data_IF_770279579676
#
_entry.id   IF_770279579676
#
_cell.length_a   1.000
_cell.length_b   1.000
_cell.length_c   1.000
_cell.angle_alpha   90.00
_cell.angle_beta   90.00
_cell.angle_gamma   90.00
#
_symmetry.space_group_name_H-M   'P 1'
#
loop_
_entity.id
_entity.type
_entity.pdbx_description
1 polymer ?
#
# COMPACT_ATOMS: atom_id res chain seq x y z
N UNK A 1 -15.86 9.03 -7.23
CA UNK A 1 -16.14 8.12 -7.92
C UNK A 1 -17.55 7.50 -8.56
N UNK A 2 -17.96 7.89 -9.75
CA UNK A 2 -19.04 7.89 -10.50
C UNK A 2 -19.16 6.09 -10.36
N UNK A 3 -20.46 5.44 -9.57
CA UNK A 3 -20.73 4.07 -9.73
C UNK A 3 -21.93 3.61 -10.06
N UNK A 4 -21.44 2.20 -11.33
CA UNK A 4 -21.85 2.24 -12.65
C UNK A 4 -22.74 0.82 -12.07
N UNK A 5 -23.59 0.90 -10.93
CA UNK A 5 -23.83 -0.44 -11.07
C UNK A 5 -25.32 -0.85 -11.78
N UNK A 6 -25.68 -1.76 -11.47
CA UNK A 6 -27.05 -2.15 -12.26
C UNK A 6 -28.07 -1.62 -12.51
N UNK A 7 -28.47 -0.74 -11.45
CA UNK A 7 -29.34 0.23 -10.94
C UNK A 7 -29.32 1.08 -11.85
N UNK A 8 -28.01 1.79 -12.24
CA UNK A 8 -27.74 2.40 -13.27
C UNK A 8 -28.06 2.27 -14.34
N UNK A 9 -27.01 1.31 -14.40
CA UNK A 9 -26.72 0.84 -15.97
C UNK A 9 -27.93 0.19 -16.94
N UNK A 10 -29.08 0.12 -15.81
CA UNK A 10 -30.19 -0.58 -17.13
C UNK A 10 -30.91 0.28 -17.57
N UNK A 11 -30.85 1.79 -16.94
CA UNK A 11 -31.03 3.09 -17.81
C UNK A 11 -30.50 3.23 -19.12
N UNK A 12 -29.48 2.56 -19.36
CA UNK A 12 -28.20 2.91 -20.39
C UNK A 12 -28.72 1.79 -21.55
N UNK A 13 -29.45 1.85 -22.03
CA UNK A 13 -29.95 0.44 -22.84
C UNK A 13 -29.08 0.47 -24.12
N UNK A 14 -28.24 1.68 -24.26
CA UNK A 14 -27.52 1.64 -25.74
C UNK A 14 -26.11 1.54 -25.55
N UNK A 15 -26.18 1.47 -24.45
CA UNK A 15 -24.51 1.72 -23.82
C UNK A 15 -23.69 0.43 -24.14
N UNK A 16 -22.93 0.00 -25.06
CA UNK A 16 -21.97 -1.26 -25.70
C UNK A 16 -20.49 -0.84 -25.21
N UNK A 17 -19.90 -0.02 -24.85
CA UNK A 17 -18.34 0.20 -24.12
C UNK A 17 -18.41 1.24 -23.13
N UNK A 18 -17.72 0.92 -22.07
CA UNK A 18 -17.69 1.95 -20.85
C UNK A 18 -15.86 1.22 -20.77
N UNK A 19 -15.38 2.74 -21.04
CA UNK A 19 -13.87 3.26 -20.86
C UNK A 19 -13.50 3.88 -19.47
N UNK A 20 -12.73 2.87 -18.68
CA UNK A 20 -12.34 3.37 -16.99
C UNK A 20 -10.75 4.20 -17.24
N UNK A 21 -11.03 5.23 -17.35
CA UNK A 21 -9.45 6.20 -17.31
C UNK A 21 -8.53 5.98 -15.73
N UNK A 22 -8.65 5.11 -15.74
CA UNK A 22 -8.16 4.04 -14.20
C UNK A 22 -7.53 2.70 -14.60
N UNK A 23 -6.54 2.46 -13.86
CA UNK A 23 -6.94 0.39 -13.68
C UNK A 23 -7.67 -0.34 -12.59
N UNK A 24 -8.45 0.21 -11.66
CA UNK A 24 -9.17 -0.35 -11.26
C UNK A 24 -10.31 0.01 -11.69
N UNK A 25 -11.05 -1.24 -11.69
CA UNK A 25 -12.66 -0.92 -12.30
C UNK A 25 -13.87 -1.16 -11.04
N UNK A 26 -13.32 -1.37 -9.80
CA UNK A 26 -14.22 -1.45 -8.24
C UNK A 26 -15.32 -0.78 -8.59
N UNK A 27 -15.65 -0.04 -9.44
CA UNK A 27 -16.33 0.96 -9.35
C UNK A 27 -17.68 0.34 -10.68
N UNK A 28 -18.02 -0.99 -11.26
CA UNK A 28 -18.55 -0.56 -12.38
C UNK A 28 -18.97 -2.45 -12.00
N UNK A 29 -20.27 -2.88 -11.82
CA UNK A 29 -21.04 -3.93 -12.34
C UNK A 29 -20.52 -4.95 -13.36
N UNK A 30 -19.49 -5.70 -13.24
CA UNK A 30 -18.73 -6.18 -14.30
C UNK A 30 -19.84 -7.32 -15.07
N UNK A 31 -20.60 -7.99 -13.63
CA UNK A 31 -21.62 -8.87 -14.02
C UNK A 31 -22.86 -8.82 -14.68
N UNK A 32 -23.52 -7.60 -14.15
CA UNK A 32 -24.01 -7.13 -15.19
C UNK A 32 -23.91 -6.40 -16.57
N UNK A 33 -22.65 -5.80 -16.88
CA UNK A 33 -21.84 -5.57 -18.03
C UNK A 33 -21.61 -7.02 -19.04
N UNK A 34 -21.11 -7.89 -18.68
CA UNK A 34 -21.08 -8.75 -19.30
C UNK A 34 -22.57 -9.57 -20.30
N UNK A 35 -23.60 -10.14 -18.79
CA UNK A 35 -24.48 -10.45 -19.23
C UNK A 35 -25.84 -9.64 -20.54
N UNK A 36 -25.08 -8.25 -20.47
CA UNK A 36 -25.77 -7.76 -21.20
C UNK A 36 -24.92 -6.69 -22.53
N UNK A 37 -23.87 -7.55 -22.50
CA UNK A 37 -23.16 -7.29 -23.97
C UNK A 37 -22.37 -6.21 -23.63
N UNK A 38 -21.87 -5.51 -22.46
CA UNK A 38 -21.25 -4.23 -22.29
C UNK A 38 -19.54 -4.37 -22.48
N UNK A 39 -18.96 -4.21 -22.95
CA UNK A 39 -17.31 -4.02 -22.85
C UNK A 39 -16.97 -2.97 -22.38
N UNK A 40 -16.00 -3.98 -21.07
CA UNK A 40 -15.62 -3.20 -20.05
C UNK A 40 -13.90 -2.83 -20.18
N UNK A 41 -13.54 -1.59 -20.73
CA UNK A 41 -12.28 -1.52 -21.09
C UNK A 41 -11.61 -0.76 -19.82
N UNK A 42 -9.98 -0.89 -19.49
CA UNK A 42 -9.60 -0.11 -18.48
C UNK A 42 -8.19 0.15 -18.90
N UNK A 43 -7.47 1.30 -18.05
CA UNK A 43 -5.70 1.80 -18.78
C UNK A 43 -4.68 0.89 -18.27
N UNK A 44 -4.62 0.01 -17.70
CA UNK A 44 -3.72 -1.17 -17.07
C UNK A 44 -2.00 -0.83 -17.31
N UNK A 45 -1.35 -0.69 -16.03
CA UNK A 45 -0.30 -0.63 -16.06
C UNK A 45 -0.04 1.09 -16.14
N UNK A 46 -0.65 1.92 -16.47
CA UNK A 46 -0.22 3.43 -16.58
C UNK A 46 0.35 4.08 -15.42
N UNK A 47 -0.13 3.52 -14.17
CA UNK A 47 0.35 4.17 -12.85
C UNK A 47 1.36 3.82 -12.20
N UNK A 48 1.82 2.36 -12.96
CA UNK A 48 3.07 1.30 -11.59
C UNK A 48 3.68 2.03 -11.27
N UNK A 49 4.81 3.01 -12.28
CA UNK A 49 5.91 3.88 -11.79
C UNK A 49 5.46 5.14 -11.09
N UNK A 50 4.15 5.86 -11.12
CA UNK A 50 4.16 6.80 -9.98
C UNK A 50 3.60 5.97 -8.82
N UNK A 51 2.51 4.54 -8.70
CA UNK A 51 2.44 4.27 -6.93
C UNK A 51 3.69 3.19 -6.91
N UNK A 52 4.63 3.01 -7.09
CA UNK A 52 6.15 2.81 -6.75
C UNK A 52 6.55 3.50 -6.42
N UNK A 53 6.63 5.07 -6.73
CA UNK A 53 7.22 6.46 -6.77
C UNK A 53 6.46 7.06 -5.44
N UNK A 54 5.06 6.94 -4.99
CA UNK A 54 4.63 7.71 -3.82
C UNK A 54 5.01 6.00 -2.79
N UNK A 55 4.93 4.96 -2.97
CA UNK A 55 5.48 3.74 -1.77
C UNK A 55 6.44 4.66 -1.15
N UNK A 56 7.69 4.76 -1.69
CA UNK A 56 8.75 5.28 -1.16
C UNK A 56 8.50 6.61 -1.42
N UNK A 57 7.69 7.36 -1.25
CA UNK A 57 7.78 8.61 -0.78
C UNK A 57 7.10 8.50 0.47
N UNK A 58 5.39 7.59 0.67
CA UNK A 58 5.46 7.47 1.93
C UNK A 58 6.23 6.52 3.05
N UNK A 59 7.30 5.57 2.61
CA UNK A 59 8.19 5.01 3.51
C UNK A 59 9.40 5.76 4.24
N UNK A 60 9.91 6.68 2.82
CA UNK A 60 10.84 7.41 3.41
C UNK A 60 10.08 8.90 4.23
N UNK A 61 9.00 8.94 4.39
CA UNK A 61 8.87 10.29 4.93
C UNK A 61 8.61 9.44 6.31
N UNK A 62 8.32 8.32 6.65
CA UNK A 62 7.85 7.57 8.02
C UNK A 62 9.16 7.40 8.85
N UNK A 63 10.62 6.84 7.70
CA UNK A 63 11.73 6.51 8.14
C UNK A 63 12.66 7.34 8.85
N UNK A 64 12.53 8.54 7.88
CA UNK A 64 13.54 9.46 8.03
C UNK A 64 12.97 10.75 8.96
N UNK A 65 11.56 10.62 9.71
CA UNK A 65 10.97 11.32 10.29
C UNK A 65 10.67 12.91 9.68
N UNK A 66 10.47 12.80 8.55
CA UNK A 66 10.65 14.27 7.47
C UNK A 66 9.80 15.37 8.30
N UNK A 67 8.21 14.76 8.30
CA UNK A 67 7.29 15.82 8.91
C UNK A 67 8.01 16.01 10.54
N UNK A 68 8.91 15.19 11.16
CA UNK A 68 8.91 16.13 12.53
C UNK A 68 10.03 17.26 12.51
N UNK A 69 11.00 16.71 11.68
CA UNK A 69 12.08 17.54 11.33
C UNK A 69 11.87 19.15 11.21
N UNK A 70 11.10 18.74 10.01
CA UNK A 70 10.66 20.10 9.12
C UNK A 70 9.67 21.16 9.95
N UNK A 71 9.06 20.28 10.99
CA UNK A 71 8.26 21.31 12.24
C UNK A 71 9.02 21.80 13.13
N UNK A 72 10.55 20.91 13.45
CA UNK A 72 11.08 21.65 14.13
C UNK A 72 11.91 22.31 13.68
N UNK A 73 12.32 22.68 12.62
CA UNK A 73 12.85 23.97 12.06
C UNK A 73 12.01 25.03 11.64
N UNK A 74 11.07 24.87 11.27
CA UNK A 74 10.11 25.55 10.81
C UNK A 74 9.63 26.76 11.84
N UNK A 75 9.56 25.84 13.36
CA UNK A 75 8.90 26.52 14.59
C UNK A 75 10.14 27.54 15.61
N UNK A 76 11.09 27.50 14.76
CA UNK A 76 12.64 28.47 15.22
C UNK A 76 13.37 27.53 16.30
N UNK A 77 12.85 26.48 16.59
CA UNK A 77 13.89 25.61 17.86
C UNK A 77 14.80 25.17 17.30
N UNK A 78 15.58 24.76 16.34
CA UNK A 78 16.91 24.94 15.33
C UNK A 78 17.53 25.74 15.76
N UNK A 79 17.34 26.72 15.37
CA UNK A 79 17.90 28.32 15.57
C UNK A 79 18.04 28.83 16.95
N UNK A 80 16.60 28.79 17.84
CA UNK A 80 16.92 29.19 19.66
C UNK A 80 18.28 28.12 20.03
N UNK A 81 18.16 26.77 19.54
CA UNK A 81 18.76 25.51 20.21
C UNK A 81 20.74 25.96 20.47
N UNK A 82 21.15 26.65 20.05
CA UNK A 82 22.92 26.82 19.69
C UNK A 82 23.25 26.12 19.09
N UNK A 83 22.58 24.61 18.86
CA UNK A 83 23.23 23.82 18.73
C UNK A 83 23.72 23.24 16.95
N UNK A 84 24.50 22.44 16.59
CA UNK A 84 25.04 21.95 15.17
C UNK A 84 23.76 21.25 14.71
N UNK A 85 23.11 19.98 15.37
CA UNK A 85 22.55 19.37 15.14
C UNK A 85 21.68 18.87 16.25
N UNK A 86 20.56 17.99 15.84
CA UNK A 86 19.41 17.90 16.74
C UNK A 86 19.66 16.54 16.67
N UNK A 87 19.74 16.00 17.56
CA UNK A 87 19.41 14.50 18.54
C UNK A 87 17.61 14.14 18.82
N UNK A 88 16.78 13.93 17.83
CA UNK A 88 15.55 13.83 17.54
C UNK A 88 15.27 12.29 17.88
N UNK A 89 13.91 12.29 16.83
CA UNK A 89 13.49 10.81 17.22
C UNK A 89 14.80 10.48 16.26
N UNK A 90 14.79 8.47 16.52
CA UNK A 90 15.60 7.43 15.71
C UNK A 90 14.92 7.35 14.22
N UNK A 91 15.49 7.45 13.28
CA UNK A 91 15.44 7.32 11.79
C UNK A 91 16.32 6.18 11.37
N UNK A 92 16.21 5.21 10.62
CA UNK A 92 16.75 4.51 10.19
C UNK A 92 17.15 3.98 8.62
N UNK A 93 18.31 3.83 8.00
CA UNK A 93 18.17 3.44 6.41
C UNK A 93 17.25 2.13 6.09
N UNK A 94 17.52 2.66 4.26
CA UNK A 94 17.08 1.06 3.81
C UNK A 94 17.62 -0.14 3.78
N UNK A 95 19.21 0.04 3.87
CA UNK A 95 20.17 -0.66 3.89
C UNK A 95 19.74 -2.11 4.70
N UNK A 96 20.21 -3.24 3.98
CA UNK A 96 19.75 -4.44 5.22
C UNK A 96 18.75 -4.47 5.65
N UNK A 97 17.34 -3.59 5.41
CA UNK A 97 16.07 -3.68 5.76
C UNK A 97 15.17 -5.18 5.03
N UNK A 98 14.69 -5.42 5.69
CA UNK A 98 13.88 -6.63 4.79
C UNK A 98 12.68 -5.92 4.15
N UNK A 99 12.29 -5.97 2.89
CA UNK A 99 11.10 -5.02 2.88
C UNK A 99 9.71 -6.62 2.16
N UNK A 100 8.86 -6.39 2.76
CA UNK A 100 7.95 -7.55 2.50
C UNK A 100 6.93 -6.87 1.68
N UNK A 101 6.35 -7.65 0.79
CA UNK A 101 5.35 -7.12 -0.39
C UNK A 101 4.51 -7.47 -0.38
N UNK A 102 3.53 -7.63 -0.23
CA UNK A 102 1.62 -8.18 -0.44
C UNK A 102 1.47 -7.74 -2.08
N UNK A 103 1.66 -9.36 -2.91
CA UNK A 103 1.20 -8.89 -4.39
C UNK A 103 2.55 -8.28 -5.19
N UNK A 104 2.97 -8.69 -5.95
CA UNK A 104 4.19 -9.13 -6.89
C UNK A 104 3.65 -9.02 -8.09
N UNK A 105 2.22 -8.09 -8.33
CA UNK A 105 2.40 -7.82 -9.74
C UNK A 105 3.47 -6.54 -9.76
N UNK A 106 2.95 -5.71 -11.13
CA UNK A 106 3.46 -4.49 -12.09
C UNK A 106 4.53 -3.90 -10.91
N UNK A 107 3.32 -3.08 -9.82
CA UNK A 107 3.56 -2.22 -9.03
C UNK A 107 4.66 -2.73 -8.21
N UNK A 108 4.21 -4.05 -7.58
CA UNK A 108 4.93 -4.73 -6.65
C UNK A 108 6.35 -5.21 -7.05
N UNK A 109 7.04 -5.77 -8.10
CA UNK A 109 7.84 -5.93 -9.08
C UNK A 109 8.68 -4.49 -9.07
N UNK A 110 8.13 -3.52 -9.66
CA UNK A 110 9.02 -2.26 -9.63
C UNK A 110 9.49 -1.31 -8.05
N UNK A 111 8.16 -2.08 -7.23
CA UNK A 111 9.23 -1.73 -5.71
C UNK A 111 9.92 -2.48 -5.45
N UNK A 112 10.10 -3.32 -5.98
CA UNK A 112 11.02 -5.17 -5.49
C UNK A 112 12.26 -4.52 -5.91
N UNK A 113 12.82 -3.95 -7.25
CA UNK A 113 13.55 -3.47 -8.14
C UNK A 113 14.68 -1.81 -7.10
N UNK A 114 13.35 -1.30 -6.82
CA UNK A 114 13.74 -0.18 -5.83
C UNK A 114 14.51 -0.22 -4.67
N UNK A 115 13.90 -1.05 -4.16
CA UNK A 115 13.74 -1.61 -2.95
C UNK A 115 15.68 -1.79 -2.76
N UNK A 116 15.71 -2.68 -3.95
CA UNK A 116 16.92 -4.00 -4.17
C UNK A 116 17.84 -2.92 -4.24
N UNK A 117 17.62 -1.93 -5.04
CA UNK A 117 18.82 -0.30 -5.21
C UNK A 117 19.49 0.09 -4.22
N UNK A 118 18.31 0.26 -3.37
CA UNK A 118 18.42 0.96 -1.43
C UNK A 118 19.23 0.11 -0.73
N UNK A 119 19.52 -1.51 -1.52
CA UNK A 119 20.14 -2.27 -0.56
C UNK A 119 19.41 -3.10 0.52
N UNK A 120 18.12 -3.15 0.33
CA UNK A 120 16.86 -3.70 0.70
C UNK A 120 16.74 -5.66 0.16
N UNK A 121 16.52 -6.19 1.61
CA UNK A 121 16.22 -7.78 1.12
C UNK A 121 14.98 -7.92 0.64
N UNK A 122 14.57 -8.49 -0.34
CA UNK A 122 13.03 -8.31 -0.86
C UNK A 122 12.57 -10.12 -0.36
N UNK A 123 11.38 -10.30 0.40
CA UNK A 123 10.42 -10.84 -0.01
C UNK A 123 9.18 -10.67 -0.36
N UNK A 124 7.95 -11.36 -0.64
CA UNK A 124 6.72 -11.33 -1.07
C UNK A 124 6.12 -12.35 -0.76
N UNK A 125 4.69 -12.35 -0.56
CA UNK A 125 3.44 -12.88 -0.76
C UNK A 125 2.45 -13.00 -1.91
N UNK A 126 2.26 -14.18 -2.55
CA UNK A 126 1.47 -14.07 -3.35
C UNK A 126 -0.04 -14.64 -3.25
N UNK A 127 -0.80 -13.39 -3.00
CA UNK A 127 -2.13 -13.87 -2.66
C UNK A 127 -2.72 -14.45 -3.55
N UNK A 128 -2.57 -14.63 -4.95
CA UNK A 128 -3.51 -15.43 -5.57
C UNK A 128 -2.54 -16.96 -5.43
N UNK A 129 -1.43 -17.43 -5.10
CA UNK A 129 -0.65 -18.29 -4.72
C UNK A 129 -0.18 -18.72 -5.99
N UNK A 130 -0.67 -17.66 -7.49
CA UNK A 130 -0.27 -18.32 -9.18
C UNK A 130 1.28 -17.73 -9.07
N UNK A 131 1.57 -16.66 -8.59
CA UNK A 131 2.69 -15.48 -8.71
C UNK A 131 4.02 -15.97 -7.71
N UNK A 132 4.78 -17.28 -7.68
CA UNK A 132 5.41 -17.61 -6.98
C UNK A 132 6.79 -17.72 -7.23
N UNK A 133 7.33 -17.52 -8.75
CA UNK A 133 8.73 -17.33 -9.36
C UNK A 133 8.55 -16.16 -10.03
N UNK A 134 9.12 -15.03 -9.01
CA UNK A 134 9.32 -13.44 -9.44
C UNK A 134 10.77 -13.23 -9.25
N UNK A 135 11.54 -13.95 -9.12
CA UNK A 135 13.10 -13.76 -8.93
C UNK A 135 13.05 -13.29 -7.48
N UNK A 136 12.49 -13.09 -6.89
CA UNK A 136 12.92 -12.90 -5.20
C UNK A 136 12.13 -14.58 -4.09
N UNK A 137 12.15 -14.54 -3.05
CA UNK A 137 11.83 -15.06 -1.86
C UNK A 137 9.84 -15.02 -2.32
N UNK A 138 9.54 -16.26 -2.34
CA UNK A 138 8.00 -15.88 -2.00
C UNK A 138 8.12 -16.70 -0.91
N UNK A 139 7.05 -16.46 -0.10
CA UNK A 139 6.84 -16.51 1.61
C UNK A 139 5.40 -16.80 1.78
N UNK A 140 4.79 -17.22 3.34
CA UNK A 140 3.38 -17.26 3.85
C UNK A 140 3.52 -15.59 4.36
N UNK A 141 2.93 -15.35 4.34
CA UNK A 141 2.01 -14.24 4.73
C UNK A 141 2.35 -14.26 6.45
N UNK A 142 2.66 -14.99 6.96
CA UNK A 142 2.60 -14.93 8.45
C UNK A 142 4.29 -14.60 8.83
N UNK A 143 5.22 -15.49 7.58
CA UNK A 143 6.66 -15.11 7.59
C UNK A 143 6.85 -13.55 7.28
N UNK A 144 6.44 -13.58 6.31
CA UNK A 144 6.63 -12.18 5.74
C UNK A 144 6.02 -11.03 6.84
N UNK A 145 5.49 -11.09 7.53
CA UNK A 145 4.71 -9.86 9.13
C UNK A 145 5.92 -10.10 9.80
N UNK A 146 6.31 -11.50 10.15
CA UNK A 146 7.45 -11.24 11.42
C UNK A 146 8.00 -11.07 11.05
N UNK A 147 8.94 -10.87 9.93
CA UNK A 147 10.55 -10.92 9.26
C UNK A 147 10.22 -9.67 8.34
N UNK A 148 9.94 -8.75 8.11
CA UNK A 148 9.84 -7.27 7.32
C UNK A 148 9.64 -6.20 8.21
N UNK A 149 10.96 -5.32 7.99
CA UNK A 149 11.12 -3.96 8.57
C UNK A 149 9.93 -3.15 7.46
N UNK A 150 9.67 -3.40 6.34
CA UNK A 150 8.93 -2.17 5.46
C UNK A 150 7.71 -3.29 5.16
N UNK A 151 6.27 -3.25 5.65
CA UNK A 151 5.28 -4.19 4.27
C UNK A 151 4.64 -2.92 3.43
N UNK A 152 4.94 -3.66 2.36
CA UNK A 152 3.83 -3.07 0.97
C UNK A 152 2.86 -3.62 0.80
N UNK A 153 1.77 -3.51 0.17
CA UNK A 153 0.49 -3.46 -0.25
C UNK A 153 0.44 -3.38 -1.92
N UNK A 154 0.22 -4.12 -2.50
CA UNK A 154 0.06 -3.45 -3.61
C UNK A 154 -0.65 -4.55 -4.83
N UNK A 155 -1.44 -5.51 -4.08
CA UNK A 155 -2.41 -6.76 -4.39
C UNK A 155 -3.68 -5.91 -4.24
N UNK A 156 -5.05 -6.48 -5.51
CA UNK A 156 -6.26 -6.00 -5.91
C UNK A 156 -6.84 -6.15 -4.43
N UNK A 157 -8.06 -5.60 -4.34
CA UNK A 157 -8.85 -6.00 -3.45
C UNK A 157 -10.12 -7.11 -4.34
N UNK A 158 -10.17 -7.96 -3.17
CA UNK A 158 -11.40 -8.97 -3.29
C UNK A 158 -11.84 -10.04 -2.23
N UNK A 159 -11.90 -11.00 -2.29
CA UNK A 159 -12.69 -11.78 -1.02
C UNK A 159 -11.66 -12.25 -0.42
N UNK A 160 -10.36 -12.35 -0.70
CA UNK A 160 -9.47 -13.09 -0.24
C UNK A 160 -8.15 -12.41 0.38
N UNK A 161 -8.71 -10.85 0.01
CA UNK A 161 -7.66 -9.76 0.48
C UNK A 161 -8.30 -8.52 1.19
N UNK A 162 -9.98 -9.11 1.18
CA UNK A 162 -10.17 -8.24 2.27
C UNK A 162 -10.64 -8.28 3.18
N UNK A 163 -9.97 -6.99 4.47
CA UNK A 163 -9.12 -7.57 5.37
C UNK A 163 -8.17 -8.45 5.62
N UNK A 164 -7.24 -8.29 4.94
CA UNK A 164 -6.13 -9.23 4.98
C UNK A 164 -5.07 -9.14 6.18
N UNK A 165 -5.08 -7.78 6.20
CA UNK A 165 -4.25 -7.20 7.30
C UNK A 165 -5.26 -6.75 8.46
N UNK A 166 -5.25 -7.28 9.34
CA UNK A 166 -5.98 -6.96 10.86
C UNK A 166 -5.07 -7.55 11.73
N UNK A 167 -6.10 -7.12 13.33
CA UNK A 167 -5.59 -7.00 14.41
C UNK A 167 -4.20 -8.81 15.04
N UNK A 168 -4.50 -9.50 14.41
CA UNK A 168 -4.00 -11.18 14.20
C UNK A 168 -2.09 -10.44 13.43
N UNK A 169 -2.64 -9.99 12.20
CA UNK A 169 -1.28 -9.47 11.34
C UNK A 169 -0.71 -8.21 12.51
N UNK A 170 -1.18 -7.13 12.79
CA UNK A 170 -0.33 -6.16 13.55
C UNK A 170 0.35 -6.89 14.74
N UNK A 171 0.00 -7.91 15.73
CA UNK A 171 0.51 -8.48 16.46
C UNK A 171 2.17 -9.42 16.21
N UNK A 172 1.80 -9.89 14.49
CA UNK A 172 3.11 -10.53 13.91
C UNK A 172 4.00 -9.42 13.40
N UNK A 173 3.98 -8.54 13.27
CA UNK A 173 4.52 -7.30 12.66
C UNK A 173 5.69 -6.96 13.60
N UNK A 174 6.89 -6.78 13.42
CA UNK A 174 7.90 -5.81 14.47
C UNK A 174 7.57 -4.57 14.89
N UNK A 175 7.43 -4.06 15.97
CA UNK A 175 7.49 -2.75 16.83
C UNK A 175 8.22 -1.85 15.74
N UNK A 176 9.11 -1.81 15.25
CA UNK A 176 9.80 -1.10 14.25
C UNK A 176 9.24 -0.91 13.17
N UNK A 177 8.52 -1.54 12.54
CA UNK A 177 7.77 -1.63 10.76
C UNK A 177 6.63 -1.12 10.93
N UNK A 178 7.44 -1.05 9.70
CA UNK A 178 6.10 0.40 8.84
C UNK A 178 5.36 -0.75 7.71
N UNK A 179 4.20 -0.22 7.81
CA UNK A 179 3.18 -0.37 6.75
C UNK A 179 2.75 0.14 5.77
N UNK A 180 2.50 0.32 4.31
CA UNK A 180 2.13 0.56 3.24
C UNK A 180 1.23 0.49 2.51
N UNK A 181 0.24 0.91 2.45
CA UNK A 181 -0.90 0.57 1.89
C UNK A 181 -1.05 1.71 0.27
N UNK A 182 -1.31 1.52 -0.63
CA UNK A 182 -0.93 2.15 -1.77
C UNK A 182 -2.22 1.27 -2.94
N UNK A 183 -2.69 -0.08 -2.40
CA UNK A 183 -3.46 -0.59 -3.28
C UNK A 183 -5.18 -0.45 -2.87
N UNK A 184 -5.60 -0.97 -1.64
CA UNK A 184 -6.75 -0.53 -1.80
C UNK A 184 -7.29 -0.52 -0.31
N UNK A 185 -8.29 0.90 0.60
CA UNK A 185 -8.12 0.39 1.59
C UNK A 185 -9.02 -0.83 2.77
N UNK A 186 -10.00 -1.34 1.93
CA UNK A 186 -10.47 -2.81 2.69
C UNK A 186 -9.65 -3.60 2.75
N UNK A 187 -8.35 -3.33 2.58
CA UNK A 187 -7.26 -4.44 2.95
C UNK A 187 -6.85 -4.39 3.77
N UNK A 188 -6.93 -3.23 4.52
CA UNK A 188 -6.49 -2.81 6.06
C UNK A 188 -7.63 -3.28 6.94
N UNK A 189 -7.73 -3.33 7.86
CA UNK A 189 -9.04 -3.29 8.84
C UNK A 189 -8.07 -1.70 9.81
N UNK A 190 -8.76 -0.54 9.39
CA UNK A 190 -8.58 0.75 9.52
C UNK A 190 -8.75 0.82 11.44
N UNK A 191 -9.80 0.41 11.83
CA UNK A 191 -9.65 0.26 13.27
C UNK A 191 -8.54 -0.33 13.70
N UNK A 192 -8.09 -1.93 13.14
CA UNK A 192 -7.49 -2.44 14.05
C UNK A 192 -5.89 -2.21 13.92
N UNK A 193 -5.50 -1.43 12.88
CA UNK A 193 -4.57 -0.06 12.35
C UNK A 193 -4.02 0.78 13.38
N UNK A 194 -5.74 1.57 13.68
CA UNK A 194 -5.62 3.09 14.47
C UNK A 194 -5.06 2.18 15.69
N UNK A 195 -5.99 0.81 16.57
CA UNK A 195 -5.04 0.62 17.80
C UNK A 195 -3.73 -0.37 17.77
N UNK A 196 -3.59 -0.86 17.04
CA UNK A 196 -1.76 -1.29 16.83
C UNK A 196 -0.55 -0.01 16.71
N UNK A 197 -1.95 1.42 16.10
CA UNK A 197 -0.32 2.10 16.13
C UNK A 197 -0.52 2.88 17.60
N UNK A 198 -1.73 2.95 17.97
CA UNK A 198 -2.00 3.56 19.69
C UNK A 198 -1.06 2.74 20.44
N UNK A 199 -1.12 1.24 20.67
CA UNK A 199 -0.43 0.39 21.28
C UNK A 199 1.51 0.47 20.97
N UNK A 200 1.85 1.31 19.82
CA UNK A 200 3.22 0.80 19.32
C UNK A 200 3.63 -0.88 19.05
N UNK A 201 2.37 -1.22 18.42
CA UNK A 201 2.55 -2.44 17.84
C UNK A 201 3.25 -2.43 16.49
N UNK A 202 3.61 -1.25 16.23
CA UNK A 202 4.09 -0.87 14.97
C UNK A 202 4.52 0.27 14.99
N UNK A 203 5.57 0.67 13.90
CA UNK A 203 6.16 2.19 14.09
C UNK A 203 5.36 3.17 13.45
N UNK A 204 4.78 2.52 12.63
CA UNK A 204 4.34 3.74 11.65
C UNK A 204 3.35 3.03 10.28
N UNK A 205 2.67 3.94 9.60
CA UNK A 205 1.39 3.22 8.34
C UNK A 205 1.54 4.80 7.79
N UNK A 206 2.29 4.57 6.40
CA UNK A 206 1.62 5.40 4.88
C UNK A 206 0.15 4.80 4.74
N UNK A 207 -0.36 5.42 4.59
CA UNK A 207 -1.97 5.32 3.44
C UNK A 207 -2.37 6.51 2.35
N UNK A 208 -2.81 5.89 1.08
CA UNK A 208 -2.96 6.39 -0.43
C UNK A 208 -4.54 6.34 -0.71
N UNK A 209 -5.19 5.37 0.60
CA UNK A 209 -6.00 5.06 0.26
C UNK A 209 -7.08 4.46 1.60
N UNK A 210 -8.47 4.68 1.58
CA UNK A 210 -8.87 4.31 2.74
C UNK A 210 -10.12 3.18 2.81
N UNK A 211 -10.81 2.86 3.69
CA UNK A 211 -11.95 2.26 3.70
C UNK A 211 -13.40 2.97 3.12
N UNK A 212 -13.42 3.87 3.81
CA UNK A 212 -14.23 5.00 2.84
C UNK A 212 -13.86 6.33 2.54
N UNK A 213 -14.02 6.50 1.04
CA UNK A 213 -13.32 7.87 0.86
C UNK A 213 -14.26 8.25 0.26
N UNK A 214 -14.37 10.18 0.29
CA UNK A 214 -13.38 10.96 1.24
C UNK A 214 -13.52 10.50 2.55
N UNK A 215 -12.31 10.70 3.63
CA UNK A 215 -12.23 10.31 4.67
C UNK A 215 -12.42 11.89 5.46
#
# INVERSE_FOLDING_TARGET
KCLLTEEVLQYASKVKLICITATGVNNVDLDYCHRHGITVCNVAGYSSLSVAQHTFALALDLLHKNSYYHNYVQSGQYSDSGMFSHIGPHFYELHAKTWGIIGMGNIGRTVAKIAEAFGSQIQYYSTSGKNTKQGYPAVDLETLLKTSDIVSIHCPLNEQTKGLIGEDSFKLMKNEAILINVGRGGIVDEKALAEALQNNEIAGAGLDVFESEPI
#
